data_IF_658074769197
#
_entry.id   IF_658074769197
#
_cell.length_a   1.000
_cell.length_b   1.000
_cell.length_c   1.000
_cell.angle_alpha   90.00
_cell.angle_beta   90.00
_cell.angle_gamma   90.00
#
_symmetry.space_group_name_H-M   'P 1'
#
loop_
_entity.id
_entity.type
_entity.pdbx_description
1 polymer ?
#
# COMPACT_ATOMS: atom_id res chain seq x y z
N UNK A 1 -7.61 28.00 -18.21
CA UNK A 1 -7.36 27.08 -18.03
C UNK A 1 -8.09 25.82 -17.96
N UNK A 2 -7.68 25.18 -18.91
CA UNK A 2 -8.62 23.74 -19.14
C UNK A 2 -8.68 23.01 -18.02
N UNK A 3 -9.56 22.68 -17.94
CA UNK A 3 -9.91 21.47 -16.79
C UNK A 3 -9.62 20.47 -16.85
N UNK A 4 -9.93 20.00 -18.04
CA UNK A 4 -9.16 18.25 -18.67
C UNK A 4 -8.03 17.82 -18.23
N UNK A 5 -6.64 18.47 -17.38
CA UNK A 5 -5.62 17.75 -17.00
C UNK A 5 -6.29 17.57 -15.10
N UNK A 6 -6.79 17.82 -15.07
CA UNK A 6 -7.72 17.86 -13.80
C UNK A 6 -8.65 16.99 -13.52
N UNK A 7 -9.39 16.17 -14.40
CA UNK A 7 -10.45 15.36 -14.89
C UNK A 7 -9.44 13.70 -14.66
N UNK A 8 -8.52 13.83 -15.56
CA UNK A 8 -7.34 12.72 -15.18
C UNK A 8 -7.30 12.84 -13.72
N UNK A 9 -6.06 13.63 -13.08
CA UNK A 9 -5.91 13.59 -11.75
C UNK A 9 -7.35 12.80 -11.01
N UNK A 10 -8.54 13.18 -11.12
CA UNK A 10 -9.62 13.09 -10.01
C UNK A 10 -10.02 11.02 -10.20
N UNK A 11 -9.90 11.07 -11.68
CA UNK A 11 -10.08 9.75 -12.41
C UNK A 11 -8.82 8.95 -11.63
N UNK A 12 -7.66 9.10 -11.86
CA UNK A 12 -6.68 8.17 -11.18
C UNK A 12 -7.21 8.38 -9.65
N UNK A 13 -7.19 9.29 -9.09
CA UNK A 13 -7.61 9.12 -7.70
C UNK A 13 -8.47 8.10 -7.61
N UNK A 14 -9.95 7.97 -8.47
CA UNK A 14 -10.68 7.38 -7.90
C UNK A 14 -10.44 5.89 -8.98
N UNK A 15 -10.05 5.75 -9.17
CA UNK A 15 -9.08 4.33 -10.01
C UNK A 15 -8.41 4.08 -8.42
N UNK A 16 -7.36 4.68 -7.70
CA UNK A 16 -7.16 3.79 -6.67
C UNK A 16 -7.64 4.02 -5.79
N UNK A 17 -8.97 4.73 -5.17
CA UNK A 17 -9.78 4.40 -4.65
C UNK A 17 -10.45 3.04 -4.55
N UNK A 18 -11.03 2.99 -5.93
CA UNK A 18 -11.56 1.42 -6.24
C UNK A 18 -11.03 0.49 -6.22
N UNK A 19 -9.29 0.94 -6.40
CA UNK A 19 -8.61 -0.60 -6.23
C UNK A 19 -8.43 -1.32 -4.73
N UNK A 20 -8.09 0.20 -3.98
CA UNK A 20 -8.29 -0.14 -2.55
C UNK A 20 -9.31 -0.69 -1.88
N UNK A 21 -10.76 -0.82 -2.34
CA UNK A 21 -12.13 -1.28 -2.15
C UNK A 21 -12.22 -2.54 -2.55
N UNK A 22 -11.67 -3.27 -3.57
CA UNK A 22 -11.58 -4.39 -4.39
C UNK A 22 -10.35 -5.25 -3.37
N UNK A 23 -8.97 -4.11 -3.08
CA UNK A 23 -7.73 -5.21 -2.31
C UNK A 23 -8.23 -5.59 -0.91
N UNK A 24 -9.21 -4.34 -0.44
CA UNK A 24 -9.70 -4.70 1.40
C UNK A 24 -10.90 -5.53 1.17
N UNK A 25 -11.78 -5.70 0.49
CA UNK A 25 -12.98 -6.37 0.41
C UNK A 25 -13.08 -7.87 1.28
N UNK A 26 -11.92 -8.99 0.49
CA UNK A 26 -12.11 -9.81 0.92
C UNK A 26 -11.34 -9.59 2.76
N UNK A 27 -10.68 -9.02 3.02
CA UNK A 27 -10.49 -8.58 4.58
C UNK A 27 -11.93 -8.77 5.68
N UNK A 28 -12.64 -7.74 4.67
CA UNK A 28 -14.02 -7.40 5.55
C UNK A 28 -14.95 -8.46 5.36
N UNK A 29 -15.22 -9.31 4.08
CA UNK A 29 -16.26 -10.17 3.65
C UNK A 29 -15.45 -11.47 4.91
N UNK A 30 -14.53 -11.52 5.40
CA UNK A 30 -13.61 -12.81 5.84
C UNK A 30 -14.71 -13.11 6.95
N UNK A 31 -14.85 -11.90 7.71
CA UNK A 31 -16.12 -12.07 9.03
C UNK A 31 -17.00 -13.34 9.31
N UNK A 32 -17.74 -13.20 7.73
CA UNK A 32 -18.66 -13.70 7.67
C UNK A 32 -18.57 -14.69 6.73
N UNK A 33 -17.14 -14.64 5.54
CA UNK A 33 -17.09 -15.68 4.86
C UNK A 33 -16.23 -17.33 5.08
N UNK A 34 -15.29 -16.86 6.14
CA UNK A 34 -14.58 -17.73 6.71
C UNK A 34 -15.48 -19.12 7.44
N UNK A 35 -16.02 -18.35 8.40
CA UNK A 35 -17.41 -19.57 9.05
C UNK A 35 -18.39 -19.71 8.01
N UNK A 36 -19.11 -19.32 7.33
CA UNK A 36 -19.93 -20.03 5.92
C UNK A 36 -18.72 -20.87 5.01
N UNK A 37 -17.55 -20.68 4.43
CA UNK A 37 -17.01 -21.66 3.59
C UNK A 37 -16.20 -22.62 4.40
N UNK A 38 -15.90 -22.68 5.61
CA UNK A 38 -15.16 -23.64 7.03
C UNK A 38 -13.38 -23.33 6.66
N UNK A 39 -13.37 -22.27 6.41
CA UNK A 39 -12.29 -21.46 6.29
C UNK A 39 -11.31 -21.04 7.53
N UNK A 40 -9.58 -21.66 7.38
CA UNK A 40 -9.07 -21.20 8.81
C UNK A 40 -8.31 -19.85 8.53
N UNK A 41 -8.11 -19.13 9.67
CA UNK A 41 -7.18 -18.02 9.91
C UNK A 41 -6.23 -18.00 8.82
N UNK A 42 -5.48 -19.31 8.91
CA UNK A 42 -4.03 -19.98 8.15
C UNK A 42 -4.46 -19.92 6.60
N UNK A 43 -5.37 -20.33 6.24
CA UNK A 43 -5.97 -20.50 5.12
C UNK A 43 -6.37 -19.49 4.23
N UNK A 44 -7.32 -18.30 5.03
CA UNK A 44 -7.24 -17.16 4.67
C UNK A 44 -5.92 -16.09 4.83
N UNK A 45 -4.89 -16.69 5.23
CA UNK A 45 -3.89 -15.91 5.50
C UNK A 45 -2.90 -16.09 4.15
N UNK A 46 -3.42 -17.44 3.58
CA UNK A 46 -2.17 -17.97 2.00
C UNK A 46 -3.01 -17.55 0.98
N UNK A 47 -4.75 -16.94 1.14
CA UNK A 47 -5.14 -16.15 0.43
C UNK A 47 -5.11 -14.95 0.34
N UNK A 48 -4.86 -14.18 1.38
CA UNK A 48 -4.23 -12.75 0.94
C UNK A 48 -2.60 -12.65 0.76
N UNK A 49 -1.98 -13.51 1.20
CA UNK A 49 -0.79 -13.32 0.26
C UNK A 49 -0.64 -13.29 -1.26
N UNK A 50 -1.66 -14.64 -2.00
CA UNK A 50 -1.53 -15.08 -3.06
C UNK A 50 -2.09 -13.90 -3.62
N UNK A 51 -2.48 -12.75 -3.28
CA UNK A 51 -2.48 -11.31 -3.90
C UNK A 51 -1.52 -10.68 -3.94
N UNK A 52 -0.47 -10.32 -3.30
CA UNK A 52 0.39 -10.04 -3.11
C UNK A 52 1.83 -10.54 -4.41
N UNK A 53 1.46 -11.60 -4.29
CA UNK A 53 2.48 -12.77 -5.39
C UNK A 53 2.14 -12.46 -6.38
N UNK A 54 0.71 -12.29 -7.05
CA UNK A 54 0.43 -12.04 -8.22
C UNK A 54 0.60 -10.37 -8.59
N UNK A 55 0.09 -9.86 -8.04
CA UNK A 55 0.63 -8.08 -7.38
C UNK A 55 2.08 -7.80 -7.85
N UNK A 56 3.25 -8.49 -7.32
CA UNK A 56 4.60 -8.13 -7.38
C UNK A 56 5.02 -8.67 -8.74
N UNK A 57 4.46 -9.94 -8.71
CA UNK A 57 5.07 -10.56 -10.12
C UNK A 57 4.34 -9.71 -11.81
N UNK A 58 3.31 -9.28 -11.87
CA UNK A 58 2.73 -8.53 -12.28
C UNK A 58 3.35 -7.31 -12.29
N UNK A 59 3.96 -6.28 -11.84
CA UNK A 59 4.03 -5.06 -11.56
C UNK A 59 5.05 -4.46 -12.62
N UNK A 60 5.99 -5.25 -12.99
CA UNK A 60 6.92 -4.75 -14.11
C UNK A 60 6.39 -5.07 -15.51
N UNK A 61 5.74 -6.61 -15.43
CA UNK A 61 5.21 -6.59 -16.92
C UNK A 61 3.87 -5.63 -17.41
N UNK A 62 3.43 -5.59 -16.13
CA UNK A 62 1.50 -3.94 -15.99
C UNK A 62 2.72 -2.84 -16.53
N UNK A 63 4.16 -2.64 -15.88
CA UNK A 63 4.83 -1.06 -16.49
C UNK A 63 4.80 -0.90 -17.38
N UNK A 64 5.55 -2.22 -18.55
CA UNK A 64 5.55 -2.61 -19.73
C UNK A 64 4.60 -2.58 -20.54
N UNK A 65 3.52 -3.27 -20.51
CA UNK A 65 2.12 -2.69 -20.69
C UNK A 65 1.62 -1.36 -20.90
N UNK A 66 1.61 -1.01 -19.90
CA UNK A 66 1.01 0.79 -19.38
C UNK A 66 1.84 1.74 -20.84
N UNK A 67 2.80 1.56 -20.92
CA UNK A 67 4.21 2.35 -21.71
C UNK A 67 3.64 1.82 -23.10
N UNK A 68 3.03 0.79 -24.01
CA UNK A 68 2.76 0.18 -24.95
C UNK A 68 1.34 0.46 -25.65
N UNK A 69 0.51 0.15 -24.41
CA UNK A 69 -0.89 0.85 -24.35
C UNK A 69 -1.34 2.26 -23.95
N UNK A 70 -0.75 2.83 -23.49
CA UNK A 70 -1.06 3.79 -22.61
C UNK A 70 -2.06 3.47 -21.32
N UNK A 71 -1.89 4.78 -20.42
CA UNK A 71 -2.43 4.08 -19.28
C UNK A 71 -4.27 4.07 -19.22
N UNK A 72 -4.75 5.31 -20.46
CA UNK A 72 -6.35 4.58 -20.52
C UNK A 72 -6.62 3.33 -20.41
N UNK A 73 -6.22 2.79 -21.65
CA UNK A 73 -6.45 1.48 -21.77
C UNK A 73 -6.21 0.27 -21.08
N UNK A 74 -4.72 0.34 -20.34
CA UNK A 74 -4.34 -0.76 -19.16
C UNK A 74 -5.73 -0.41 -18.08
N UNK A 75 -5.61 1.12 -18.06
CA UNK A 75 -6.46 0.39 -16.22
C UNK A 75 -7.75 0.57 -16.54
N UNK A 76 -8.44 1.02 -17.62
CA UNK A 76 -9.74 0.12 -17.99
C UNK A 76 -9.91 -1.12 -18.23
N UNK A 77 -9.09 -1.67 -18.80
CA UNK A 77 -8.87 -3.29 -18.53
C UNK A 77 -8.50 -3.84 -17.27
N UNK A 78 -8.06 -3.63 -16.52
CA UNK A 78 -7.43 -3.74 -15.50
C UNK A 78 -9.16 -3.75 -14.22
N UNK A 79 -9.76 -2.51 -14.69
CA UNK A 79 -10.73 -2.44 -13.46
C UNK A 79 -11.96 -3.30 -13.99
N UNK A 80 -12.45 -3.54 -15.54
CA UNK A 80 -12.51 -4.38 -15.97
C UNK A 80 -12.54 -6.03 -15.62
N UNK A 81 -10.95 -6.39 -15.41
CA UNK A 81 -10.78 -7.74 -14.85
C UNK A 81 -11.10 -7.74 -13.38
N UNK A 82 -10.74 -6.25 -12.28
CA UNK A 82 -11.13 -6.15 -11.08
C UNK A 82 -13.09 -6.74 -10.70
N UNK A 83 -13.68 -6.05 -11.37
CA UNK A 83 -15.03 -6.53 -11.75
C UNK A 83 -15.65 -7.87 -11.65
N UNK A 84 -14.78 -7.93 -12.84
CA UNK A 84 -14.98 -10.26 -13.27
C UNK A 84 -14.66 -10.83 -12.07
N UNK A 85 -13.69 -10.78 -11.11
CA UNK A 85 -12.08 -11.21 -10.88
C UNK A 85 -13.43 -11.50 -9.34
N UNK A 86 -13.82 -10.41 -8.64
CA UNK A 86 -14.59 -10.15 -7.79
C UNK A 86 -15.76 -10.62 -7.96
N UNK A 87 -16.70 -10.55 -8.66
CA UNK A 87 -17.77 -11.04 -9.19
C UNK A 87 -17.59 -12.90 -9.19
N UNK A 88 -16.21 -13.25 -9.93
CA UNK A 88 -16.28 -14.57 -9.43
C UNK A 88 -16.01 -15.24 -8.07
N UNK A 89 -15.34 -14.23 -7.09
CA UNK A 89 -15.10 -14.56 -5.77
C UNK A 89 -16.70 -14.74 -4.85
N UNK A 90 -17.23 -14.26 -5.44
CA UNK A 90 -18.15 -13.67 -4.78
C UNK A 90 -19.44 -15.19 -5.36
N UNK A 91 -19.02 -15.42 -6.58
CA UNK A 91 -19.81 -16.92 -6.95
C UNK A 91 -19.31 -18.20 -6.35
N UNK A 92 -17.81 -17.87 -5.70
CA UNK A 92 -17.37 -18.93 -4.65
C UNK A 92 -18.31 -19.42 -3.33
N UNK A 93 -18.29 -20.80 -3.71
CA UNK A 93 -19.29 -21.99 -2.84
C UNK A 93 -20.43 -22.37 -3.67
N UNK A 94 -20.90 -21.42 -4.70
CA UNK A 94 -22.23 -21.98 -5.48
C UNK A 94 -21.77 -22.85 -6.50
N UNK A 95 -22.81 -24.09 -6.50
CA UNK A 95 -22.60 -25.16 -7.27
C UNK A 95 -21.26 -25.62 -7.56
N UNK A 96 -20.96 -26.28 -8.26
CA UNK A 96 -19.65 -26.53 -9.19
C UNK A 96 -18.39 -26.49 -8.33
N UNK A 97 -18.21 -24.79 -8.06
CA UNK A 97 -17.03 -24.06 -7.77
C UNK A 97 -16.80 -24.44 -6.07
N UNK A 98 -16.11 -25.10 -5.90
CA UNK A 98 -15.50 -25.38 -4.40
C UNK A 98 -16.03 -26.22 -3.73
N UNK A 99 -16.39 -27.63 -3.92
CA UNK A 99 -16.87 -28.98 -3.54
C UNK A 99 -16.80 -29.15 -1.95
N UNK A 100 -15.30 -28.77 -2.11
CA UNK A 100 -14.57 -29.18 -0.98
C UNK A 100 -14.11 -28.42 -0.27
N UNK A 101 -13.69 -28.20 0.88
CA UNK A 101 -12.53 -27.21 1.97
C UNK A 101 -11.09 -26.67 1.06
N UNK A 102 -10.98 -27.58 0.55
CA UNK A 102 -9.36 -27.78 0.28
C UNK A 102 -9.93 -26.99 -1.68
N UNK A 103 -10.58 -27.72 -2.08
CA UNK A 103 -10.96 -27.23 -3.43
C UNK A 103 -11.31 -25.58 -3.75
N UNK A 104 -12.15 -25.27 -2.69
CA UNK A 104 -12.22 -23.60 -2.12
C UNK A 104 -11.16 -23.26 -2.10
N UNK A 105 -10.35 -23.06 -1.35
CA UNK A 105 -8.95 -22.50 -0.72
C UNK A 105 -8.22 -22.58 -1.91
N UNK A 106 -8.19 -23.68 -2.84
CA UNK A 106 -7.70 -23.19 -4.36
C UNK A 106 -8.11 -22.42 -5.16
N UNK A 107 -9.67 -22.59 -5.75
CA UNK A 107 -10.18 -21.14 -6.07
C UNK A 107 -9.98 -19.77 -5.48
N UNK A 108 -10.20 -19.36 -3.86
CA UNK A 108 -9.68 -18.19 -3.81
C UNK A 108 -8.19 -18.37 -3.99
N UNK A 109 -7.35 -18.79 -3.85
CA UNK A 109 -5.80 -18.62 -4.02
C UNK A 109 -6.03 -18.28 -5.89
N UNK A 110 -6.28 -18.77 -6.49
CA UNK A 110 -6.54 -18.74 -7.72
C UNK A 110 -6.79 -17.35 -8.17
N UNK A 111 -8.08 -17.07 -7.81
CA UNK A 111 -8.80 -15.61 -8.02
C UNK A 111 -7.89 -14.41 -7.69
N UNK A 112 -7.35 -14.58 -6.10
CA UNK A 112 -6.93 -13.52 -5.30
C UNK A 112 -5.26 -13.32 -6.21
N UNK A 113 -4.63 -14.49 -6.70
CA UNK A 113 -3.56 -13.81 -7.41
C UNK A 113 -3.74 -13.59 -8.83
N UNK A 114 -4.52 -14.10 -9.57
CA UNK A 114 -5.25 -12.96 -10.80
C UNK A 114 -5.53 -11.64 -10.18
N UNK A 115 -6.27 -11.22 -9.28
CA UNK A 115 -6.89 -9.82 -9.29
C UNK A 115 -5.94 -9.06 -8.66
N UNK A 116 -4.69 -9.49 -7.64
CA UNK A 116 -2.97 -9.19 -7.84
C UNK A 116 -2.51 -8.65 -8.89
N UNK A 117 -2.71 -9.64 -9.86
CA UNK A 117 -1.96 -9.72 -11.36
C UNK A 117 -2.70 -8.06 -12.04
N UNK A 118 -3.64 -8.34 -11.93
CA UNK A 118 -4.94 -7.25 -12.66
C UNK A 118 -4.59 -6.18 -11.55
N UNK A 119 -4.42 -5.66 -10.34
CA UNK A 119 -4.13 -4.34 -9.78
C UNK A 119 -2.78 -4.08 -10.35
N UNK A 120 -2.03 -4.97 -10.37
CA UNK A 120 -0.14 -4.41 -10.57
C UNK A 120 -0.40 -3.26 -11.54
N UNK A 121 -1.00 -2.85 -12.30
CA UNK A 121 -0.94 -2.26 -13.58
C UNK A 121 -0.97 -0.50 -12.79
N UNK A 122 -1.80 -0.11 -12.06
CA UNK A 122 -2.95 0.56 -11.06
C UNK A 122 -2.13 1.62 -11.33
N UNK A 123 -0.36 1.80 -10.36
CA UNK A 123 0.00 2.52 -9.87
C UNK A 123 1.16 3.15 -11.02
N UNK A 124 1.73 2.37 -11.74
CA UNK A 124 2.60 2.35 -12.90
C UNK A 124 1.97 3.04 -13.80
N UNK A 125 0.35 2.48 -14.03
CA UNK A 125 0.08 3.30 -15.87
C UNK A 125 -0.43 4.80 -14.70
N UNK A 126 -0.75 4.91 -13.80
CA UNK A 126 -1.00 6.18 -12.86
C UNK A 126 -0.08 7.44 -13.07
N UNK A 127 1.03 6.94 -12.77
CA UNK A 127 2.63 7.26 -12.72
C UNK A 127 2.73 8.20 -14.50
N UNK A 128 2.64 7.03 -15.27
CA UNK A 128 2.88 7.32 -16.58
C UNK A 128 1.67 8.42 -17.00
N UNK A 129 0.22 8.29 -16.79
CA UNK A 129 -0.68 9.13 -17.10
C UNK A 129 -0.34 10.63 -16.66
N UNK A 130 0.06 10.74 -15.37
CA UNK A 130 0.57 11.90 -14.58
C UNK A 130 1.64 12.42 -15.38
N UNK A 131 2.80 11.86 -16.04
CA UNK A 131 4.07 12.20 -16.51
C UNK A 131 3.47 12.79 -17.77
N UNK A 132 2.98 12.23 -18.45
CA UNK A 132 2.55 12.59 -19.98
C UNK A 132 1.34 13.71 -20.05
N UNK A 133 0.23 14.02 -19.04
CA UNK A 133 -0.86 14.96 -19.47
C UNK A 133 -0.67 16.01 -18.12
N UNK A 134 0.30 15.98 -17.45
CA UNK A 134 0.42 17.02 -15.76
C UNK A 134 1.67 17.67 -16.32
N UNK A 135 2.21 19.08 -16.73
CA UNK A 135 2.84 19.98 -16.51
C UNK A 135 4.27 19.51 -15.20
N UNK A 136 5.54 19.33 -15.40
CA UNK A 136 6.31 19.07 -14.34
C UNK A 136 6.12 19.70 -13.17
N UNK A 137 6.06 20.62 -13.15
CA UNK A 137 5.52 21.41 -12.14
C UNK A 137 4.55 21.37 -11.05
N UNK A 138 3.45 20.47 -11.55
CA UNK A 138 2.17 19.86 -10.83
C UNK A 138 2.13 18.52 -10.55
N UNK A 139 3.29 17.72 -11.22
CA UNK A 139 2.83 16.30 -11.01
C UNK A 139 2.87 15.72 -9.62
N UNK A 140 3.70 16.33 -8.46
CA UNK A 140 3.86 15.85 -7.46
C UNK A 140 2.78 16.36 -6.44
N UNK A 141 1.45 17.35 -6.67
CA UNK A 141 0.81 17.27 -6.44
C UNK A 141 -0.50 16.45 -6.79
N UNK A 142 -0.44 16.39 -8.59
CA UNK A 142 -1.11 15.21 -8.87
C UNK A 142 -1.07 14.25 -8.55
N UNK A 143 0.10 13.58 -8.33
CA UNK A 143 0.34 12.13 -7.67
C UNK A 143 0.02 11.85 -6.10
N UNK A 144 0.02 13.26 -5.86
CA UNK A 144 -0.37 12.98 -4.41
C UNK A 144 -1.76 12.68 -3.78
N UNK A 145 -2.68 13.42 -4.83
CA UNK A 145 -4.45 13.35 -4.89
C UNK A 145 -4.30 12.18 -5.33
N UNK A 146 -3.47 11.14 -6.55
CA UNK A 146 -3.59 9.76 -6.91
C UNK A 146 -3.82 8.85 -5.19
N UNK A 147 -2.49 9.47 -4.95
CA UNK A 147 -2.40 8.22 -3.65
C UNK A 147 -3.13 8.39 -2.14
N UNK A 148 -4.03 9.86 -2.58
CA UNK A 148 -5.01 9.97 -1.42
C UNK A 148 -6.30 8.46 -1.63
N UNK A 149 -6.31 8.74 -2.63
CA UNK A 149 -6.63 7.86 -3.39
C UNK A 149 -7.06 6.20 -2.98
N UNK A 150 -5.77 5.98 -2.56
CA UNK A 150 -5.52 4.83 -1.33
C UNK A 150 -6.10 4.51 0.06
N UNK A 151 -5.60 6.11 0.81
CA UNK A 151 -6.25 5.84 2.08
C UNK A 151 -8.06 6.06 2.03
N UNK A 152 -8.29 7.04 0.97
CA UNK A 152 -9.89 6.95 0.77
C UNK A 152 -10.33 5.27 0.76
N UNK A 153 -9.83 4.07 -0.41
CA UNK A 153 -10.33 3.44 -0.32
C UNK A 153 -10.41 2.42 0.69
N UNK A 154 -9.12 2.03 1.40
CA UNK A 154 -8.79 2.02 2.60
C UNK A 154 -9.70 2.34 3.47
N UNK A 155 -10.17 3.72 3.90
CA UNK A 155 -11.01 3.78 5.22
C UNK A 155 -12.70 3.59 4.50
N UNK A 156 -12.77 3.67 3.60
CA UNK A 156 -14.21 3.55 3.30
C UNK A 156 -14.52 2.00 2.64
N UNK A 157 -13.74 1.18 2.91
CA UNK A 157 -13.93 -0.16 2.24
C UNK A 157 -14.71 -0.85 3.77
N UNK A 158 -14.14 -0.59 4.83
CA UNK A 158 -14.71 -1.42 5.93
C UNK A 158 -16.21 -0.79 6.26
N UNK A 159 -16.61 0.44 6.62
CA UNK A 159 -17.89 0.98 7.15
C UNK A 159 -18.79 0.75 5.69
N UNK A 160 -18.55 0.73 4.42
CA UNK A 160 -19.82 0.57 3.35
C UNK A 160 -19.79 -0.96 3.27
N UNK A 161 -19.01 -1.41 3.09
CA UNK A 161 -19.11 -3.14 2.74
C UNK A 161 -19.84 -3.71 4.15
N UNK A 162 -19.43 -3.25 5.61
CA UNK A 162 -20.06 -4.29 6.14
C UNK A 162 -21.22 -4.04 7.13
N UNK A 163 -21.94 -2.62 6.01
CA UNK A 163 -23.21 -1.92 5.88
C UNK A 163 -24.21 -3.29 5.26
N UNK A 164 -23.46 -3.61 3.73
CA UNK A 164 -23.87 -4.18 3.08
C UNK A 164 -23.47 -5.87 3.35
N UNK A 165 -22.63 -5.79 4.13
CA UNK A 165 -22.06 -7.48 4.47
C UNK A 165 -23.35 -8.05 5.90
N UNK A 166 -23.86 -6.91 6.46
CA UNK A 166 -25.24 -7.12 7.32
C UNK A 166 -26.26 -7.53 7.32
N UNK A 167 -27.01 -6.57 5.74
CA UNK A 167 -28.33 -6.94 5.09
C UNK A 167 -28.60 -7.65 4.28
N UNK A 168 -27.52 -8.25 3.06
CA UNK A 168 -27.41 -9.26 2.10
C UNK A 168 -26.20 -9.97 2.26
N UNK A 169 -25.22 -9.94 2.92
CA UNK A 169 -24.15 -11.35 3.73
C UNK A 169 -23.25 -10.65 2.83
N UNK A 170 -22.58 -11.54 2.81
CA UNK A 170 -21.03 -11.33 2.13
C UNK A 170 -20.29 -11.38 0.85
N UNK A 171 -21.40 -12.20 0.08
CA UNK A 171 -21.33 -11.86 -1.38
C UNK A 171 -21.84 -10.45 -1.84
N UNK A 172 -22.49 -9.98 -1.58
CA UNK A 172 -23.41 -8.77 -1.69
C UNK A 172 -22.85 -8.08 -1.39
N UNK A 173 -21.78 -8.12 -0.20
CA UNK A 173 -20.52 -7.17 -0.04
C UNK A 173 -19.53 -6.78 -1.03
N UNK A 174 -19.40 -8.30 -1.39
CA UNK A 174 -17.97 -8.67 -2.58
C UNK A 174 -18.29 -7.49 -3.56
N UNK A 175 -19.80 -8.23 -4.80
CA UNK A 175 -20.72 -7.52 -5.91
C UNK A 175 -20.52 -5.91 -5.57
N UNK A 176 -20.93 -5.43 -4.06
CA UNK A 176 -21.19 -3.87 -4.05
C UNK A 176 -19.15 -3.29 -3.94
N UNK A 177 -18.84 -3.74 -3.64
CA UNK A 177 -17.44 -3.26 -4.21
C UNK A 177 -16.76 -3.58 -4.85
N UNK A 178 -17.33 -4.07 -6.11
CA UNK A 178 -16.81 -3.98 -7.61
C UNK A 178 -17.97 -2.67 -8.34
N UNK A 179 -18.86 -2.07 -7.82
CA UNK A 179 -19.17 -1.09 -8.06
C UNK A 179 -18.68 0.16 -8.69
N UNK A 180 -17.75 0.49 -7.50
CA UNK A 180 -16.98 1.41 -8.05
C UNK A 180 -16.32 0.81 -9.41
N UNK A 181 -15.10 -0.02 -9.11
CA UNK A 181 -14.37 -0.33 -10.37
C UNK A 181 -14.76 -0.70 -11.92
N UNK A 182 -16.26 -1.20 -11.74
CA UNK A 182 -17.21 -0.88 -12.77
C UNK A 182 -17.41 0.68 -13.22
N UNK A 183 -17.56 1.65 -12.70
CA UNK A 183 -18.04 3.16 -12.85
C UNK A 183 -16.65 3.67 -12.89
N UNK A 184 -15.74 3.26 -12.47
CA UNK A 184 -13.76 3.96 -13.26
C UNK A 184 -13.71 3.24 -14.10
N UNK A 185 -14.04 1.72 -14.80
CA UNK A 185 -13.60 1.07 -16.00
C UNK A 185 -14.64 2.14 -17.30
N UNK A 186 -16.29 2.24 -16.86
CA UNK A 186 -16.89 2.88 -17.55
C UNK A 186 -16.39 4.69 -17.94
N UNK A 187 -15.85 4.87 -17.14
CA UNK A 187 -15.62 6.35 -16.96
C UNK A 187 -13.93 6.80 -18.40
N UNK A 188 -13.14 5.46 -17.68
CA UNK A 188 -12.13 5.16 -18.55
C UNK A 188 -12.40 4.78 -19.72
N UNK A 189 -13.53 4.18 -20.61
CA UNK A 189 -13.92 4.15 -21.99
C UNK A 189 -14.28 5.74 -22.16
N UNK A 190 -14.58 6.00 -21.48
CA UNK A 190 -14.72 7.44 -22.17
C UNK A 190 -13.93 8.88 -22.08
N UNK A 191 -13.38 8.37 -21.36
CA UNK A 191 -11.47 9.92 -21.07
C UNK A 191 -11.16 9.84 -22.90
N UNK A 192 -10.94 11.09 -23.15
CA UNK A 192 -10.12 11.15 -24.65
C UNK A 192 -8.98 11.61 -24.03
N UNK A 193 -7.89 10.84 -24.72
CA UNK A 193 -6.61 11.06 -24.52
C UNK A 193 -6.10 12.21 -25.11
N UNK A 194 -6.07 13.37 -24.47
CA UNK A 194 -5.28 14.43 -25.31
C UNK A 194 -4.06 14.11 -26.85
N UNK A 195 -5.00 14.43 -27.57
CA UNK A 195 -3.70 14.46 -28.78
C UNK A 195 -2.68 15.55 -28.66
N UNK A 196 -1.49 15.02 -27.44
CA UNK A 196 -0.43 15.90 -27.27
C UNK A 196 0.19 15.11 -28.23
N UNK A 197 0.50 16.19 -29.32
CA UNK A 197 1.50 16.33 -30.27
C UNK A 197 2.98 16.24 -29.49
N UNK A 198 3.77 15.29 -29.88
CA UNK A 198 5.23 14.45 -29.71
C UNK A 198 5.68 15.90 -28.44
N UNK A 199 5.25 16.14 -27.86
CA UNK A 199 5.89 17.63 -26.93
C UNK A 199 6.37 16.34 -25.64
N UNK A 200 8.22 16.40 -25.38
CA UNK A 200 8.54 15.89 -24.91
C UNK A 200 8.53 14.28 -24.96
N UNK A 201 9.57 14.16 -25.65
CA UNK A 201 10.55 13.23 -25.74
C UNK A 201 11.27 13.56 -24.76
N UNK A 202 11.37 13.89 -23.09
CA UNK A 202 12.31 14.16 -22.13
C UNK A 202 12.84 12.94 -22.61
N UNK A 203 14.54 13.46 -23.68
CA UNK A 203 15.62 13.13 -23.83
C UNK A 203 16.09 13.36 -22.02
N UNK A 204 16.36 11.88 -21.45
CA UNK A 204 17.33 11.80 -20.65
C UNK A 204 18.86 12.98 -20.69
N UNK A 205 18.10 14.25 -19.85
CA UNK A 205 19.23 15.11 -20.13
C UNK A 205 20.85 14.20 -19.65
N UNK A 206 22.02 13.45 -20.27
CA UNK A 206 22.47 12.91 -20.30
C UNK A 206 23.27 13.88 -19.08
N UNK A 207 23.28 14.08 -18.07
CA UNK A 207 23.80 15.21 -17.01
C UNK A 207 23.93 13.39 -16.26
N UNK A 208 25.54 13.29 -16.33
CA UNK A 208 26.33 11.77 -15.95
C UNK A 208 26.28 12.13 -14.49
N UNK A 209 25.31 12.55 -13.57
CA UNK A 209 25.00 11.95 -12.30
C UNK A 209 25.49 10.75 -11.90
N UNK A 210 26.20 10.42 -11.35
CA UNK A 210 27.02 9.53 -10.64
C UNK A 210 25.71 8.54 -10.22
N UNK A 211 26.15 7.81 -10.99
CA UNK A 211 24.76 6.03 -10.29
C UNK A 211 25.38 5.58 -9.26
N UNK A 212 24.93 5.95 -8.11
CA UNK A 212 24.29 5.43 -6.88
C UNK A 212 24.59 3.80 -6.56
N UNK A 213 25.46 3.20 -5.80
CA UNK A 213 25.34 1.77 -6.06
C UNK A 213 24.40 1.40 -5.17
N UNK A 214 23.62 0.60 -5.49
CA UNK A 214 22.72 -0.37 -5.49
C UNK A 214 23.14 -1.45 -4.54
N UNK A 215 24.53 -1.63 -4.53
CA UNK A 215 25.03 -2.35 -3.73
C UNK A 215 25.95 -1.77 -2.15
N UNK A 216 25.38 -0.19 -1.85
CA UNK A 216 25.71 -0.38 -0.52
C UNK A 216 25.12 -0.58 0.21
N UNK A 217 25.71 -0.40 1.54
CA UNK A 217 25.42 -1.02 2.88
C UNK A 217 23.91 -0.22 3.01
N UNK A 218 24.19 1.24 3.15
CA UNK A 218 22.90 1.72 3.41
C UNK A 218 21.72 1.78 2.80
N UNK A 219 21.82 1.16 1.34
CA UNK A 219 20.59 1.08 0.29
C UNK A 219 19.99 -0.63 0.72
N UNK A 220 20.98 -1.64 0.81
CA UNK A 220 20.59 -2.78 1.62
C UNK A 220 19.68 -2.61 2.95
N UNK A 221 20.29 -1.94 3.78
CA UNK A 221 19.76 -1.92 5.45
C UNK A 221 18.59 -0.65 4.96
N UNK A 222 18.20 0.33 3.82
CA UNK A 222 17.02 0.79 3.65
C UNK A 222 15.93 -0.11 3.23
N UNK A 223 16.40 -0.76 2.37
CA UNK A 223 15.51 -1.93 1.81
C UNK A 223 14.93 -2.88 2.83
N UNK A 224 15.83 -3.61 3.36
CA UNK A 224 15.66 -4.34 4.78
C UNK A 224 14.36 -3.76 5.66
N UNK A 225 14.75 -2.30 6.39
CA UNK A 225 13.85 -1.82 6.84
C UNK A 225 12.55 -1.41 6.21
N UNK A 226 12.18 -1.26 5.01
CA UNK A 226 11.48 -0.94 4.21
C UNK A 226 10.55 -2.48 3.88
N UNK A 227 11.37 -3.48 3.83
CA UNK A 227 10.68 -4.82 3.98
C UNK A 227 9.57 -5.08 5.48
N UNK A 228 10.42 -4.87 5.96
CA UNK A 228 9.85 -4.95 7.77
C UNK A 228 8.78 -4.32 7.78
N UNK A 229 8.83 -2.36 7.53
CA UNK A 229 7.81 -1.52 7.72
C UNK A 229 6.37 -2.15 6.70
N UNK A 230 6.60 -3.24 5.49
CA UNK A 230 5.61 -3.69 4.88
C UNK A 230 5.13 -4.93 5.44
N UNK A 231 5.98 -5.59 6.03
CA UNK A 231 5.48 -6.49 7.02
C UNK A 231 4.44 -6.19 8.39
N UNK A 232 4.61 -5.13 8.95
CA UNK A 232 3.83 -4.37 9.91
C UNK A 232 2.36 -3.60 9.24
N UNK A 233 2.69 -3.34 8.07
CA UNK A 233 1.73 -2.33 7.45
C UNK A 233 0.59 -3.11 6.75
N UNK A 234 0.84 -3.96 6.56
CA UNK A 234 0.06 -5.40 5.63
C UNK A 234 -0.66 -6.12 6.42
N UNK A 235 -0.12 -6.06 7.94
CA UNK A 235 -1.75 -6.54 9.41
C UNK A 235 -2.40 -6.00 9.22
N UNK A 236 -2.85 -4.71 9.26
CA UNK A 236 -3.72 -3.86 9.17
C UNK A 236 -4.14 -3.67 8.19
N UNK A 237 -3.66 -3.92 6.66
CA UNK A 237 -4.11 -4.20 5.34
C UNK A 237 -5.72 -4.88 5.53
N UNK A 238 -4.93 -6.24 5.97
CA UNK A 238 -5.61 -7.88 5.54
C UNK A 238 -6.44 -8.42 6.98
N UNK A 239 -5.81 -8.03 8.44
CA UNK A 239 -6.18 -8.85 9.76
C UNK A 239 -6.68 -7.45 10.59
N UNK A 240 -6.79 -6.19 10.45
CA UNK A 240 -7.05 -5.80 11.82
C UNK A 240 -8.53 -5.70 11.57
N UNK A 241 -9.40 -5.53 10.96
CA UNK A 241 -10.74 -5.79 10.82
C UNK A 241 -11.28 -6.98 11.49
N UNK A 242 -10.86 -8.39 11.26
CA UNK A 242 -10.76 -9.54 10.93
C UNK A 242 -10.53 -9.54 13.02
N UNK A 243 -9.27 -8.92 12.91
CA UNK A 243 -8.90 -9.15 14.62
C UNK A 243 -9.69 -8.34 15.42
N UNK A 244 -10.11 -7.07 15.19
CA UNK A 244 -11.48 -6.59 15.90
C UNK A 244 -12.35 -7.02 15.96
N UNK A 245 -13.16 -7.65 15.26
CA UNK A 245 -14.43 -8.39 14.96
C UNK A 245 -14.19 -9.86 15.72
N UNK A 246 -12.80 -11.05 15.68
CA UNK A 246 -12.83 -12.08 16.20
C UNK A 246 -12.30 -12.07 17.31
N UNK A 247 -11.06 -11.02 17.65
CA UNK A 247 -10.35 -11.48 18.95
C UNK A 247 -10.97 -10.66 20.01
N UNK A 248 -11.16 -8.95 19.42
CA UNK A 248 -12.14 -8.00 20.59
C UNK A 248 -13.28 -8.18 20.60
N UNK A 249 -14.18 -8.88 19.87
CA UNK A 249 -15.51 -8.88 19.96
C UNK A 249 -16.30 -7.89 19.70
N UNK A 250 -15.76 -6.81 18.67
CA UNK A 250 -16.31 -6.07 18.25
C UNK A 250 -18.11 -6.82 17.24
N UNK A 251 -18.68 -6.07 17.27
CA UNK A 251 -20.12 -6.25 16.15
C UNK A 251 -19.55 -6.10 14.54
N UNK A 252 -19.80 -6.13 13.58
CA UNK A 252 -19.53 -6.30 12.14
C UNK A 252 -19.25 -4.60 12.10
N UNK A 253 -20.11 -3.82 12.50
CA UNK A 253 -20.31 -2.52 12.12
C UNK A 253 -19.42 -1.55 12.95
N UNK A 254 -19.65 -1.74 14.05
CA UNK A 254 -18.28 -1.44 15.11
C UNK A 254 -16.77 -1.41 14.74
N UNK A 255 -16.55 -3.05 14.34
CA UNK A 255 -15.40 -3.50 14.19
C UNK A 255 -15.12 -2.65 12.61
N UNK A 256 -15.79 -2.70 11.66
CA UNK A 256 -15.55 -1.75 10.22
C UNK A 256 -15.30 -0.28 10.94
N UNK A 257 -16.43 0.72 11.45
CA UNK A 257 -15.80 1.88 11.81
C UNK A 257 -14.14 1.97 12.64
N UNK A 258 -13.94 1.15 13.26
CA UNK A 258 -12.88 1.56 13.98
C UNK A 258 -11.80 1.00 13.42
N UNK A 259 -11.89 -0.18 12.35
CA UNK A 259 -10.71 -0.24 11.38
C UNK A 259 -10.59 0.88 10.18
N UNK A 260 -10.97 1.95 10.22
CA UNK A 260 -11.07 2.65 9.04
C UNK A 260 -10.09 3.62 10.04
N UNK A 261 -9.89 4.02 11.64
CA UNK A 261 -9.52 4.80 12.00
C UNK A 261 -7.54 4.51 11.59
N UNK A 262 -7.12 4.04 11.61
CA UNK A 262 -5.56 3.78 10.92
C UNK A 262 -5.54 4.82 9.83
N UNK A 263 -6.40 4.25 8.70
CA UNK A 263 -6.38 5.07 7.52
C UNK A 263 -6.47 6.59 7.31
N UNK A 264 -7.48 6.97 8.60
CA UNK A 264 -7.95 8.32 8.42
C UNK A 264 -6.57 9.01 9.17
N UNK A 265 -6.26 8.59 10.02
CA UNK A 265 -5.01 9.29 10.85
C UNK A 265 -3.42 9.18 9.72
N UNK A 266 -3.95 8.21 8.33
CA UNK A 266 -2.58 8.00 7.86
C UNK A 266 -2.42 9.40 7.12
N UNK A 267 -3.97 9.92 6.59
CA UNK A 267 -4.05 10.70 5.87
C UNK A 267 -3.19 12.20 6.57
N UNK A 268 -2.94 12.54 7.47
CA UNK A 268 -2.02 13.71 8.27
C UNK A 268 -0.69 12.92 8.26
N UNK A 269 -0.81 11.87 8.86
CA UNK A 269 0.56 10.91 9.65
C UNK A 269 1.75 10.83 8.35
N UNK A 270 1.71 10.67 7.20
CA UNK A 270 2.51 10.78 5.94
C UNK A 270 2.82 11.87 5.23
N UNK A 271 1.90 13.06 5.57
CA UNK A 271 2.76 13.88 4.55
C UNK A 271 3.79 14.70 6.01
N UNK A 272 2.79 15.09 7.32
CA UNK A 272 3.57 15.14 8.49
C UNK A 272 5.14 14.52 8.59
N UNK A 273 5.08 13.27 8.32
CA UNK A 273 6.32 12.88 8.39
C UNK A 273 7.08 13.41 7.63
N UNK A 274 7.12 13.17 6.61
CA UNK A 274 7.58 14.52 5.41
C UNK A 274 7.98 15.36 5.52
N UNK A 275 7.02 16.19 5.76
CA UNK A 275 7.45 17.76 5.92
C UNK A 275 8.45 17.48 7.40
N UNK A 276 8.17 17.07 8.85
CA UNK A 276 8.95 17.03 9.88
C UNK A 276 10.68 16.44 9.19
N UNK A 277 10.90 15.49 8.43
CA UNK A 277 11.86 15.29 8.01
C UNK A 277 12.87 16.09 7.10
N UNK A 278 12.26 16.47 6.63
CA UNK A 278 12.56 17.65 5.47
C UNK A 278 13.20 18.53 6.33
N UNK A 279 12.38 19.34 7.69
CA UNK A 279 12.44 20.38 8.41
C UNK A 279 13.76 20.25 9.29
N UNK A 280 13.89 18.67 9.89
CA UNK A 280 15.40 18.75 10.52
C UNK A 280 16.53 18.54 9.53
N UNK A 281 16.17 18.16 8.20
CA UNK A 281 17.64 17.99 7.58
C UNK A 281 17.86 19.49 7.45
N UNK A 282 16.84 20.67 7.01
CA UNK A 282 17.31 22.10 6.50
C UNK A 282 17.72 22.55 8.17
N UNK A 283 16.95 21.82 9.36
CA UNK A 283 17.82 22.26 10.70
C UNK A 283 19.05 22.08 10.95
N UNK A 284 19.55 22.15 12.17
CA UNK A 284 20.93 21.52 12.64
C UNK A 284 21.25 20.27 12.61
N UNK A 285 20.15 19.62 12.50
CA UNK A 285 20.86 17.59 12.44
C UNK A 285 21.34 17.77 10.96
N UNK A 286 21.19 18.42 9.43
CA UNK A 286 21.87 18.02 8.93
C UNK A 286 21.10 16.95 8.04
N UNK A 287 21.55 16.38 6.73
CA UNK A 287 20.99 15.09 5.59
C UNK A 287 20.77 14.42 6.94
N UNK A 288 22.00 13.83 7.36
CA UNK A 288 22.54 12.16 8.19
C UNK A 288 21.11 12.26 8.90
N UNK A 289 20.93 12.85 10.30
CA UNK A 289 19.92 12.40 11.04
C UNK A 289 19.10 12.97 11.04
N UNK A 290 18.51 14.22 10.25
CA UNK A 290 17.46 14.56 9.87
C UNK A 290 16.74 13.81 9.08
N UNK A 291 16.99 12.81 8.12
CA UNK A 291 16.42 11.68 7.64
C UNK A 291 16.19 10.38 8.82
N UNK A 292 17.20 10.43 9.15
CA UNK A 292 17.43 8.98 10.41
C UNK A 292 16.05 8.90 11.46
N UNK A 293 16.12 10.45 11.95
CA UNK A 293 14.87 10.65 13.60
C UNK A 293 13.43 10.12 13.23
N UNK A 294 12.72 10.09 12.40
CA UNK A 294 11.56 10.07 11.82
C UNK A 294 11.40 8.83 12.03
N UNK A 295 12.04 7.92 10.79
CA UNK A 295 11.78 6.40 10.77
C UNK A 295 12.09 5.82 12.35
N UNK A 296 13.37 6.25 12.78
CA UNK A 296 13.78 5.87 14.39
C UNK A 296 12.87 6.05 15.08
N UNK A 297 12.34 7.24 15.36
CA UNK A 297 11.34 7.69 16.15
C UNK A 297 9.77 6.86 16.02
N UNK A 298 9.67 7.01 14.68
CA UNK A 298 8.33 6.55 14.10
C UNK A 298 7.98 5.11 14.53
N UNK A 299 9.19 4.25 13.62
CA UNK A 299 9.28 2.58 13.92
C UNK A 299 9.28 2.00 15.46
N UNK A 300 10.17 2.91 16.01
CA UNK A 300 10.30 2.33 17.27
C UNK A 300 8.84 2.82 17.77
N UNK A 301 8.47 3.87 18.20
CA UNK A 301 7.14 4.43 19.10
C UNK A 301 5.48 3.44 18.32
N UNK A 302 5.86 2.96 16.89
CA UNK A 302 4.89 1.95 16.07
C UNK A 302 5.02 0.76 16.82
N UNK A 303 6.44 0.09 17.16
CA UNK A 303 6.72 -0.83 18.43
C UNK A 303 5.94 -0.75 19.85
N UNK A 304 5.96 0.41 20.68
CA UNK A 304 5.60 0.49 21.76
C UNK A 304 4.06 0.39 21.69
N UNK A 305 3.64 1.40 20.55
CA UNK A 305 2.26 1.24 20.22
C UNK A 305 1.68 -0.16 20.30
N UNK A 306 1.93 -0.83 19.21
CA UNK A 306 1.56 -2.19 18.68
C UNK A 306 1.65 -3.25 20.25
N UNK A 307 2.77 -2.85 20.97
CA UNK A 307 2.93 -3.95 22.42
C UNK A 307 1.68 -3.15 23.62
N UNK A 308 1.41 -2.28 23.84
CA UNK A 308 0.64 -1.64 24.54
C UNK A 308 -0.97 -2.04 24.14
N UNK A 309 -1.28 -1.92 22.40
CA UNK A 309 -2.40 -2.32 21.98
C UNK A 309 -2.36 -3.63 22.09
N UNK A 310 -1.35 -4.72 22.15
CA UNK A 310 -1.82 -6.16 22.39
C UNK A 310 -2.16 -6.53 23.74
N UNK A 311 -1.28 -5.63 24.80
CA UNK A 311 -1.42 -5.83 26.30
C UNK A 311 -2.92 -5.75 26.81
N UNK A 312 -3.37 -4.12 26.44
CA UNK A 312 -4.60 -4.21 26.89
C UNK A 312 -5.96 -5.11 27.08
N UNK A 313 -6.66 -5.03 27.58
CA UNK A 313 -7.62 -5.53 28.04
C UNK A 313 -9.05 -4.78 27.25
N UNK A 314 -8.89 -3.87 27.28
CA UNK A 314 -9.78 -2.59 26.85
C UNK A 314 -9.95 -2.61 25.27
N UNK A 315 -10.59 -3.09 24.87
CA UNK A 315 -10.81 -3.18 23.12
C UNK A 315 -10.87 -1.70 22.65
N UNK A 316 -11.32 -0.69 22.97
CA UNK A 316 -11.47 0.24 22.74
C UNK A 316 -9.96 0.96 22.83
N UNK A 317 -9.77 1.26 23.78
CA UNK A 317 -7.73 1.45 24.63
C UNK A 317 -6.77 0.44 22.93
N UNK A 318 -7.49 -0.58 22.84
CA UNK A 318 -6.47 -1.45 21.73
C UNK A 318 -6.65 -0.85 20.27
N UNK A 319 -7.60 -0.51 19.83
CA UNK A 319 -7.98 0.26 18.73
C UNK A 319 -7.24 1.92 18.46
N UNK A 320 -7.08 2.80 19.82
CA UNK A 320 -6.46 3.74 19.96
C UNK A 320 -4.83 3.65 19.68
N UNK A 321 -4.51 2.34 20.23
CA UNK A 321 -3.20 2.52 20.24
C UNK A 321 -2.48 1.93 18.76
N UNK A 322 -3.46 0.78 18.19
CA UNK A 322 -2.86 -0.09 16.75
C UNK A 322 -3.20 1.08 15.78
N UNK A 323 -4.24 2.04 16.81
CA UNK A 323 -4.47 2.92 14.97
C UNK A 323 -3.29 4.35 14.85
N UNK A 324 -3.21 4.18 16.31
CA UNK A 324 -1.61 5.01 16.29
C UNK A 324 -0.28 4.47 16.05
N UNK A 325 -0.46 3.38 16.17
CA UNK A 325 0.95 2.38 15.70
C UNK A 325 1.16 2.23 14.30
N UNK A 326 -0.53 2.19 13.56
CA UNK A 326 -0.12 2.16 12.01
C UNK A 326 -0.30 4.01 11.40
N UNK A 327 -0.45 4.94 11.82
CA UNK A 327 0.09 6.04 11.52
C UNK A 327 1.49 6.35 11.80
N UNK A 328 1.96 5.61 12.76
CA UNK A 328 3.84 5.96 13.05
C UNK A 328 4.13 5.26 12.17
N UNK A 329 3.80 4.05 11.76
CA UNK A 329 4.41 3.20 10.62
C UNK A 329 4.49 3.54 9.12
N UNK A 330 2.97 4.42 8.86
CA UNK A 330 2.91 4.79 7.60
C UNK A 330 3.59 6.83 7.38
N UNK A 331 3.99 6.96 8.82
CA UNK A 331 4.47 8.71 8.71
C UNK A 331 6.33 8.41 8.30
N UNK A 332 7.02 7.51 8.27
CA UNK A 332 7.80 6.89 7.75
C UNK A 332 8.36 7.20 5.73
N UNK A 333 7.10 6.95 5.34
CA UNK A 333 6.99 7.02 3.65
C UNK A 333 7.72 7.73 3.10
N UNK A 334 7.78 9.36 3.74
CA UNK A 334 8.45 10.21 2.72
C UNK A 334 9.58 10.09 3.17
N UNK A 335 10.47 10.16 4.34
CA UNK A 335 11.49 9.83 4.96
C UNK A 335 12.58 8.43 3.92
N UNK A 336 11.52 7.63 3.93
CA UNK A 336 12.09 5.97 2.93
C UNK A 336 12.53 6.35 1.77
N UNK A 337 11.05 7.45 0.91
CA UNK A 337 11.43 7.42 -0.34
C UNK A 337 12.88 8.76 -0.72
N UNK A 338 12.34 9.72 0.26
CA UNK A 338 13.86 10.54 0.55
C UNK A 338 15.09 10.20 0.59
N UNK A 339 15.18 9.23 1.49
CA UNK A 339 16.46 8.67 1.68
C UNK A 339 16.86 7.56 0.25
N UNK A 340 15.80 6.95 -0.28
CA UNK A 340 16.47 6.12 -1.30
C UNK A 340 16.84 6.97 -2.46
N UNK A 341 16.23 8.61 -2.85
CA UNK A 341 16.49 9.14 -3.78
C UNK A 341 18.10 9.73 -4.14
N UNK A 342 18.52 10.17 -2.42
CA UNK A 342 19.63 10.32 -1.83
C UNK A 342 20.81 9.45 -2.23
N UNK A 343 20.27 8.46 -1.96
CA UNK A 343 21.60 7.01 -1.84
C UNK A 343 21.79 7.13 -3.28
N UNK A 344 20.56 6.67 -4.34
CA UNK A 344 20.33 6.43 -5.94
C UNK A 344 21.34 7.36 -6.95
N UNK A 345 20.72 8.32 -6.75
CA UNK A 345 21.15 9.89 -7.58
C UNK A 345 20.33 9.68 -9.20
N UNK A 346 21.03 8.89 -10.05
CA UNK A 346 20.69 8.74 -11.26
C UNK A 346 19.68 7.68 -11.28
N UNK A 347 19.92 6.92 -10.01
CA UNK A 347 19.33 5.36 -10.31
C UNK A 347 18.38 5.18 -9.92
N UNK A 348 17.72 6.58 -9.37
CA UNK A 348 16.30 6.59 -8.46
C UNK A 348 15.18 5.50 -8.99
N UNK A 349 14.87 5.36 -10.49
CA UNK A 349 14.17 4.75 -10.73
C UNK A 349 14.24 2.58 -10.86
N UNK A 350 14.80 2.84 -10.81
CA UNK A 350 15.86 1.35 -10.28
C UNK A 350 15.77 0.78 -8.44
N UNK A 351 16.50 1.98 -7.93
CA UNK A 351 16.52 2.12 -6.31
C UNK A 351 15.10 2.00 -6.56
N UNK A 352 13.92 2.93 -6.43
CA UNK A 352 12.63 2.54 -5.92
C UNK A 352 12.00 1.44 -6.32
N UNK A 353 12.05 0.70 -7.40
CA UNK A 353 11.65 -0.62 -7.68
C UNK A 353 12.01 -1.74 -7.22
N UNK A 354 13.49 -1.53 -6.47
CA UNK A 354 14.01 -2.68 -5.81
C UNK A 354 13.94 -2.22 -4.13
N UNK A 355 13.42 -1.11 -3.38
CA UNK A 355 12.60 -0.96 -2.66
C UNK A 355 11.72 -1.29 -2.09
N UNK A 356 10.71 -0.34 -3.32
CA UNK A 356 9.01 -1.43 -3.14
C UNK A 356 8.93 -2.39 -3.17
N UNK A 357 9.85 -3.30 -4.07
CA UNK A 357 9.84 -5.03 -3.83
C UNK A 357 10.02 -5.68 -2.46
N UNK A 358 11.00 -4.71 -1.53
CA UNK A 358 11.09 -5.16 -0.34
C UNK A 358 9.96 -5.05 0.66
N UNK A 359 9.12 -3.91 0.10
CA UNK A 359 7.96 -3.62 1.19
C UNK A 359 7.03 -4.96 0.49
N UNK A 360 6.58 -5.18 -0.45
CA UNK A 360 5.82 -6.49 -1.53
C UNK A 360 6.36 -7.90 -0.62
N UNK A 361 7.54 -8.18 -0.16
CA UNK A 361 8.41 -9.65 0.01
C UNK A 361 7.69 -9.37 1.32
N UNK A 362 7.61 -7.85 2.29
CA UNK A 362 7.31 -7.91 3.79
C UNK A 362 5.66 -8.09 3.90
N UNK A 363 5.24 -7.81 2.49
CA UNK A 363 3.65 -8.15 2.51
C UNK A 363 3.06 -9.21 2.70
N UNK A 364 3.83 -10.10 1.39
CA UNK A 364 3.47 -11.68 1.21
C UNK A 364 3.79 -12.21 2.40
N UNK A 365 5.14 -12.22 3.08
CA UNK A 365 4.70 -12.93 4.47
C UNK A 365 4.20 -12.54 5.55
N UNK A 366 3.84 -10.93 5.52
CA UNK A 366 2.66 -10.54 6.59
C UNK A 366 1.19 -11.40 7.10
N UNK A 367 0.24 -11.64 5.88
CA UNK A 367 -1.14 -12.28 5.82
C UNK A 367 -1.11 -13.42 6.16
N UNK A 368 0.69 -14.52 5.77
CA UNK A 368 0.30 -15.72 5.66
C UNK A 368 1.01 -15.99 7.27
N UNK A 369 2.18 -15.58 7.62
CA UNK A 369 2.45 -15.55 8.98
C UNK A 369 1.90 -15.16 10.01
N UNK A 370 1.51 -14.25 10.20
CA UNK A 370 0.36 -13.46 11.41
C UNK A 370 -0.33 -14.73 11.82
N UNK A 371 -1.18 -15.22 11.29
CA UNK A 371 -1.94 -16.36 11.37
C UNK A 371 -1.56 -17.51 11.96
N UNK A 372 -0.53 -18.01 11.54
CA UNK A 372 0.34 -19.24 12.21
C UNK A 372 1.21 -18.64 13.40
N UNK A 373 1.38 -17.80 13.39
CA UNK A 373 1.29 -16.91 15.05
C UNK A 373 0.83 -16.76 16.03
N UNK A 374 -0.40 -15.90 15.65
CA UNK A 374 -1.68 -16.20 16.44
C UNK A 374 -2.36 -17.67 16.43
N UNK A 375 -2.33 -18.52 15.91
CA UNK A 375 -2.80 -20.17 16.40
C UNK A 375 -2.02 -20.58 17.46
N UNK A 376 -0.44 -20.14 17.34
CA UNK A 376 0.40 -21.17 18.32
C UNK A 376 0.44 -20.31 19.45
N UNK A 377 0.89 -19.46 19.13
CA UNK A 377 1.07 -18.63 19.74
C UNK A 377 0.14 -17.29 21.10
N UNK A 378 -1.67 -16.93 19.66
CA UNK A 378 -2.36 -16.36 20.22
C UNK A 378 -2.17 -14.63 19.87
N UNK A 379 -2.83 -14.01 19.71
CA UNK A 379 -2.61 -12.70 18.83
C UNK A 379 -2.25 -12.37 19.22
N UNK A 380 -1.93 -12.03 20.82
CA UNK A 380 -1.26 -10.94 21.75
C UNK A 380 -0.09 -11.10 21.29
N UNK A 381 1.07 -12.61 21.00
CA UNK A 381 2.10 -12.43 20.85
C UNK A 381 2.18 -12.64 19.19
N UNK A 382 1.32 -12.84 18.43
CA UNK A 382 1.60 -12.25 16.98
C UNK A 382 1.75 -10.61 16.87
N UNK A 383 1.28 -9.90 18.15
CA UNK A 383 1.25 -8.25 17.93
C UNK A 383 2.51 -8.18 18.56
N UNK A 384 3.30 -8.67 19.38
CA UNK A 384 4.77 -8.66 20.03
C UNK A 384 5.49 -9.10 19.16
N UNK A 385 5.50 -10.06 17.93
CA UNK A 385 6.63 -10.20 16.85
C UNK A 385 6.47 -8.90 16.04
N UNK A 386 5.43 -8.64 15.56
CA UNK A 386 5.18 -7.17 14.87
C UNK A 386 6.15 -6.05 15.63
N UNK A 387 5.79 -5.94 17.12
CA UNK A 387 6.06 -4.70 17.36
C UNK A 387 8.01 -4.98 17.30
N UNK A 388 8.61 -6.29 17.64
CA UNK A 388 9.77 -6.19 17.47
C UNK A 388 10.59 -6.08 16.23
N UNK A 389 9.30 -6.66 15.32
CA UNK A 389 9.76 -6.34 13.57
C UNK A 389 10.07 -4.57 12.86
N UNK A 390 9.13 -4.02 14.13
CA UNK A 390 9.18 -3.04 13.70
C UNK A 390 10.14 -1.90 14.22
N UNK A 391 10.47 -2.11 15.73
CA UNK A 391 11.95 -1.66 16.20
C UNK A 391 13.19 -2.51 15.51
N UNK A 392 13.57 -3.50 15.20
CA UNK A 392 14.15 -3.90 14.50
C UNK A 392 14.22 -3.27 13.23
N UNK A 393 12.89 -2.66 12.30
CA UNK A 393 12.95 -1.72 11.50
C UNK A 393 13.94 -0.76 11.63
N UNK A 394 13.10 -0.01 12.61
CA UNK A 394 14.42 1.81 13.20
C UNK A 394 15.00 1.07 13.38
N UNK A 395 15.97 0.02 14.07
CA UNK A 395 17.70 0.12 14.52
C UNK A 395 18.36 0.20 13.32
N UNK A 396 17.59 -0.42 12.19
CA UNK A 396 18.85 -0.32 10.70
C UNK A 396 18.85 0.88 10.35
N UNK A 397 18.24 2.05 10.72
CA UNK A 397 18.21 3.40 10.29
C UNK A 397 19.87 3.79 11.18
N UNK A 398 20.04 3.50 12.25
CA UNK A 398 21.49 3.85 12.51
C UNK A 398 22.33 3.39 11.94
N UNK A 399 22.68 2.63 11.00
CA UNK A 399 23.32 1.77 9.50
C UNK A 399 23.25 2.71 8.80
N UNK A 400 22.07 3.43 8.11
CA UNK A 400 22.11 4.03 6.56
C UNK A 400 22.55 5.35 6.97
N UNK A 401 23.37 6.13 6.32
CA UNK A 401 24.08 6.99 5.52
C UNK A 401 23.74 7.61 3.97
N UNK A 402 22.35 8.58 4.65
CA UNK A 402 22.40 9.21 3.24
C UNK A 402 24.31 9.85 2.68
N UNK A 403 24.27 9.64 1.54
CA UNK A 403 25.86 9.82 0.86
C UNK A 403 25.07 11.39 1.11
N UNK A 404 26.67 12.28 1.45
CA UNK A 404 26.63 13.79 1.29
C UNK A 404 27.75 13.55 -0.21
N UNK A 405 26.90 12.85 -1.32
CA UNK A 405 27.51 13.12 -2.55
C UNK A 405 27.24 14.20 -3.46
N UNK A 406 28.50 15.60 -3.35
CA UNK A 406 28.58 16.50 -3.71
C UNK A 406 27.56 17.67 -3.88
N UNK A 407 27.19 18.09 -2.05
CA UNK A 407 27.26 19.40 -2.51
C UNK A 407 27.96 20.02 -2.88
N UNK A 408 27.74 20.84 -3.99
CA UNK A 408 28.73 22.19 -4.83
C UNK A 408 29.68 22.66 -3.49
N UNK A 409 31.09 22.37 -3.84
CA UNK A 409 32.02 23.07 -3.35
C UNK A 409 31.85 24.11 -3.04
N UNK A 410 31.28 24.71 -2.03
CA UNK A 410 31.59 26.46 -2.47
C UNK A 410 33.19 26.81 -2.36
N UNK A 411 33.32 27.23 -3.61
CA UNK A 411 34.86 27.52 -4.06
C UNK A 411 34.50 29.29 -3.45
N UNK A 412 35.18 29.87 -2.91
CA UNK A 412 35.23 30.88 -2.62
C UNK A 412 35.75 31.91 -3.69
N UNK A 413 34.48 32.44 -4.52
CA UNK A 413 35.12 33.84 -5.71
C UNK A 413 36.20 34.76 -5.07
N UNK A 414 37.52 33.94 -5.37
CA UNK A 414 38.49 35.30 -5.19
C UNK A 414 38.15 36.01 -6.67
N UNK A 415 38.27 37.29 -6.43
CA UNK A 415 37.72 38.46 -6.91
C UNK A 415 39.13 38.80 -8.17
#
# INVERSE_FOLDING_TARGET
MSSRPWRLVLLLCATATASYLCRVNLSVAGALLMPDLGLSQIEMGRVFSAFLLGYALFQIPAGMLADRWGSRRVLALAAFAWVAVTALMAASGLGWLGRTSAGMVLVLLALRFVIGACEAPTFPAAAQGVARWIPPARQGRANGIVIAGVGLGSALAPPLLSVVMTRWGWRAALLASALPALAVAIAWLGMREPQVAAILTVSPSPTIAKRGSLKTLSFVLLTASYTLQGYVGYIFVFWFYLYLVQERHFDLLRGAAFSSLPWILSIVSIPLGGIVSDRLVAGRLGLGWGRRAVPLFGLTFAGVFLALGAQTENAYAAVVYLALATALVLSVEGPFWATMMEIAGSGTGTAGGVMNMGTNVGGLVSPALTPILAAHLGWKNALYVAAAISVLGASLWLGIAPSESDAPSNQPHTV
#
